data_IF_337283038063
#
_entry.id   IF_337283038063
#
_cell.length_a   1.000
_cell.length_b   1.000
_cell.length_c   1.000
_cell.angle_alpha   90.00
_cell.angle_beta   90.00
_cell.angle_gamma   90.00
#
_symmetry.space_group_name_H-M   'P 1'
#
loop_
_entity.id
_entity.type
_entity.pdbx_description
1 polymer ?
#
# COMPACT_ATOMS: atom_id res chain seq x y z
N UNK A 1 -10.38 -6.57 21.89
CA UNK A 1 -9.48 -5.86 21.37
C UNK A 1 -8.91 -6.18 20.08
N UNK A 2 -8.99 -5.56 18.95
CA UNK A 2 -9.17 -6.22 17.57
C UNK A 2 -7.41 -6.01 17.18
N UNK A 3 -7.12 -7.05 17.17
CA UNK A 3 -5.27 -7.66 16.87
C UNK A 3 -5.67 -7.41 15.39
N UNK A 4 -4.63 -7.16 14.42
CA UNK A 4 -5.03 -7.39 13.12
C UNK A 4 -5.18 -9.15 12.81
N UNK A 5 -5.72 -9.30 11.88
CA UNK A 5 -6.13 -11.06 11.14
C UNK A 5 -5.36 -11.23 9.96
N UNK A 6 -5.41 -12.30 9.29
CA UNK A 6 -5.09 -12.47 8.41
C UNK A 6 -5.83 -12.51 7.25
N UNK A 7 -6.22 -12.05 5.98
CA UNK A 7 -6.66 -12.04 4.99
C UNK A 7 -7.55 -13.04 4.82
N UNK A 8 -7.72 -14.48 4.92
CA UNK A 8 -8.44 -15.48 4.81
C UNK A 8 -9.50 -15.74 6.30
N UNK A 9 -9.08 -14.61 7.16
CA UNK A 9 -10.46 -14.44 8.06
C UNK A 9 -11.13 -13.46 8.11
N UNK A 10 -10.92 -12.85 7.04
CA UNK A 10 -12.39 -11.31 6.67
C UNK A 10 -13.50 -12.11 6.69
N UNK A 11 -14.25 -11.61 7.05
CA UNK A 11 -15.80 -11.73 6.17
C UNK A 11 -16.24 -10.60 5.56
N UNK A 12 -15.59 -10.05 4.30
CA UNK A 12 -16.10 -9.05 3.79
C UNK A 12 -17.85 -8.94 3.07
N UNK A 13 -18.62 -8.11 3.71
CA UNK A 13 -20.20 -8.30 3.30
C UNK A 13 -20.24 -7.08 2.98
N UNK A 14 -20.77 -6.08 1.89
CA UNK A 14 -20.61 -4.61 1.61
C UNK A 14 -20.06 -3.49 2.65
N UNK A 15 -18.85 -4.14 2.51
CA UNK A 15 -18.01 -3.18 3.57
C UNK A 15 -17.14 -2.39 2.61
N UNK A 16 -16.63 -1.25 2.92
CA UNK A 16 -15.45 -0.91 2.48
C UNK A 16 -13.95 -0.95 3.25
N UNK A 17 -13.15 -1.48 2.31
CA UNK A 17 -11.62 -1.71 2.16
C UNK A 17 -10.40 -0.43 1.81
N UNK A 18 -9.14 0.00 2.79
CA UNK A 18 -8.53 0.69 1.93
C UNK A 18 -7.20 -0.22 1.94
N UNK A 19 -7.40 -0.02 0.53
CA UNK A 19 -5.95 -0.96 0.33
C UNK A 19 -4.58 0.05 0.52
N UNK A 20 -3.48 -0.41 1.68
CA UNK A 20 -2.22 0.26 1.87
C UNK A 20 -1.25 0.01 0.45
N UNK A 21 -0.24 0.86 0.14
CA UNK A 21 0.60 1.01 -0.99
C UNK A 21 1.08 -0.57 -1.02
N UNK A 22 1.51 -1.04 0.31
CA UNK A 22 2.13 -2.31 0.07
C UNK A 22 1.46 -3.76 -0.35
N UNK A 23 0.11 -3.55 0.43
CA UNK A 23 -0.77 -4.17 -0.37
C UNK A 23 -1.01 -4.61 -1.94
N UNK A 24 -0.89 -3.01 -2.50
CA UNK A 24 -1.10 -2.58 -3.65
C UNK A 24 0.23 -3.46 -4.63
N UNK A 25 1.26 -3.32 -4.03
CA UNK A 25 2.44 -3.56 -4.83
C UNK A 25 2.41 -4.96 -5.06
N UNK A 26 2.29 -5.44 -3.57
CA UNK A 26 2.15 -7.42 -3.62
C UNK A 26 0.71 -7.34 -4.92
N UNK A 27 0.04 -7.48 -4.57
CA UNK A 27 -1.62 -7.57 -5.69
C UNK A 27 -0.78 -7.15 -7.50
N UNK A 28 0.01 -6.22 -7.56
CA UNK A 28 0.60 -5.86 -8.70
C UNK A 28 1.79 -6.70 -9.60
N UNK A 29 2.06 -7.77 -8.37
CA UNK A 29 3.50 -8.86 -8.69
C UNK A 29 4.72 -7.51 -8.60
N UNK A 30 4.85 -6.54 -8.30
CA UNK A 30 6.01 -5.75 -8.23
C UNK A 30 7.03 -6.00 -7.65
N UNK A 31 6.36 -6.88 -5.90
CA UNK A 31 7.58 -7.73 -4.88
C UNK A 31 8.04 -8.84 -5.49
N UNK A 32 7.61 -9.72 -6.47
CA UNK A 32 7.62 -10.80 -7.22
C UNK A 32 7.39 -12.33 -5.65
N UNK A 33 6.81 -11.69 -4.85
CA UNK A 33 6.49 -12.93 -4.02
C UNK A 33 5.46 -13.18 -4.37
N UNK A 34 5.26 -14.50 -5.50
CA UNK A 34 4.26 -15.47 -5.96
C UNK A 34 2.98 -15.85 -4.14
N UNK A 35 3.49 -15.87 -3.13
CA UNK A 35 2.24 -16.60 -2.28
C UNK A 35 1.71 -15.38 -1.62
N UNK A 36 2.57 -13.91 -1.50
CA UNK A 36 1.89 -13.19 -0.58
C UNK A 36 0.71 -12.31 -1.95
N UNK A 37 1.24 -12.16 -3.41
CA UNK A 37 0.54 -11.65 -4.57
C UNK A 37 -0.76 -13.20 -4.43
N UNK A 38 -0.54 -13.79 -4.27
CA UNK A 38 -1.83 -15.20 -4.60
C UNK A 38 -2.86 -14.60 -3.06
N UNK A 39 -2.42 -14.42 -2.08
CA UNK A 39 -3.58 -13.76 -0.95
C UNK A 39 -4.09 -12.67 -1.09
N UNK A 40 -2.97 -11.61 -1.73
CA UNK A 40 -4.02 -10.29 -2.01
C UNK A 40 -5.10 -10.55 -2.71
N UNK A 41 -4.62 -11.53 -4.14
CA UNK A 41 -5.42 -11.58 -5.10
C UNK A 41 -7.10 -12.22 -5.12
N UNK A 42 -6.64 -13.34 -3.77
CA UNK A 42 -7.61 -14.00 -3.05
C UNK A 42 -8.60 -12.72 -2.26
N UNK A 43 -8.10 -12.33 -1.39
CA UNK A 43 -8.42 -10.78 -0.60
C UNK A 43 -9.45 -10.05 -1.66
N UNK A 44 -9.52 -9.84 -2.31
CA UNK A 44 -9.81 -9.17 -3.73
C UNK A 44 -10.75 -9.94 -4.24
N UNK A 45 -11.14 -11.47 -4.61
CA UNK A 45 -11.71 -12.12 -5.16
C UNK A 45 -12.76 -12.21 -3.98
N UNK A 46 -12.26 -12.54 -2.63
CA UNK A 46 -13.59 -12.28 -1.69
C UNK A 46 -14.17 -11.21 -1.07
N UNK A 47 -13.89 -9.64 -1.38
CA UNK A 47 -14.38 -8.82 -1.80
C UNK A 47 -15.22 -8.68 -2.65
N UNK A 48 -15.34 -9.26 -3.97
CA UNK A 48 -15.88 -9.38 -4.89
C UNK A 48 -17.38 -10.07 -4.68
N UNK A 49 -16.72 -11.03 -4.17
CA UNK A 49 -18.15 -12.18 -3.95
C UNK A 49 -18.86 -11.41 -2.32
N UNK A 50 -18.34 -10.74 -1.33
CA UNK A 50 -19.05 -10.12 -0.36
C UNK A 50 -19.56 -8.62 -1.19
N UNK A 51 -19.56 -8.22 -2.08
CA UNK A 51 -19.90 -6.91 -2.71
C UNK A 51 -19.60 -5.59 -2.06
N UNK A 52 -18.27 -5.84 -1.16
CA UNK A 52 -17.21 -5.12 -0.83
C UNK A 52 -16.44 -4.11 -1.95
N UNK A 53 -16.32 -3.21 -1.40
CA UNK A 53 -15.52 -1.71 -2.40
C UNK A 53 -14.21 -2.31 -1.39
N UNK A 54 -13.32 -2.22 -2.05
CA UNK A 54 -11.77 -1.65 -2.47
C UNK A 54 -11.66 0.21 -2.73
N UNK A 55 -10.90 0.98 -1.54
CA UNK A 55 -10.50 1.95 -1.78
C UNK A 55 -8.92 2.10 -1.99
N UNK A 56 -8.31 3.33 -2.67
CA UNK A 56 -7.36 3.34 -2.80
C UNK A 56 -6.82 5.11 -2.55
N UNK A 57 -6.12 5.45 -1.54
CA UNK A 57 -5.38 6.76 -1.34
C UNK A 57 -5.14 7.51 -2.18
N UNK A 58 -5.09 8.79 -2.33
CA UNK A 58 -4.07 9.46 -2.91
C UNK A 58 -3.30 9.02 -2.56
N UNK A 59 -2.64 8.83 -1.39
CA UNK A 59 -1.17 8.68 -0.68
C UNK A 59 -1.00 7.52 -1.42
N UNK A 60 -1.57 6.22 -1.22
CA UNK A 60 -1.36 5.27 -1.60
C UNK A 60 -1.05 4.93 -3.54
N UNK A 61 -1.26 6.15 -3.96
CA UNK A 61 -1.14 5.68 -5.38
C UNK A 61 -0.31 6.91 -5.56
N UNK A 62 0.36 7.98 -4.71
CA UNK A 62 1.60 8.77 -5.28
C UNK A 62 2.91 7.30 -4.29
N UNK A 63 2.51 6.81 -3.81
CA UNK A 63 3.65 5.93 -3.38
C UNK A 63 3.70 4.99 -4.30
N UNK A 64 2.92 4.04 -4.80
CA UNK A 64 3.28 3.16 -5.77
C UNK A 64 3.41 3.82 -6.93
N UNK A 65 3.42 5.28 -7.30
CA UNK A 65 4.26 5.93 -8.24
C UNK A 65 5.54 5.90 -8.48
N UNK A 66 5.92 6.40 -7.18
CA UNK A 66 7.17 6.57 -6.74
C UNK A 66 7.70 5.22 -6.99
N UNK A 67 7.26 4.12 -6.27
CA UNK A 67 7.73 2.43 -6.65
C UNK A 67 8.20 2.56 -8.20
N UNK A 68 7.32 2.71 -9.04
CA UNK A 68 6.92 2.70 -10.26
C UNK A 68 8.81 3.20 -10.90
N UNK A 69 8.62 4.54 -10.47
CA UNK A 69 9.80 5.28 -11.03
C UNK A 69 11.09 4.92 -10.38
N UNK A 70 11.39 4.67 -9.43
CA UNK A 70 12.46 4.11 -8.78
C UNK A 70 12.63 2.51 -9.42
N UNK A 71 11.80 1.48 -10.05
CA UNK A 71 12.29 0.46 -10.73
C UNK A 71 12.28 1.03 -12.21
N UNK A 72 11.86 1.80 -12.76
CA UNK A 72 12.31 2.53 -13.85
C UNK A 72 13.61 2.76 -14.01
N UNK A 73 14.29 3.83 -12.83
CA UNK A 73 15.35 4.10 -12.81
C UNK A 73 16.56 2.94 -12.67
N UNK A 74 16.01 1.75 -11.69
CA UNK A 74 17.27 0.91 -11.70
C UNK A 74 17.39 -0.01 -12.45
N UNK A 75 16.37 -0.30 -13.30
CA UNK A 75 16.30 -0.91 -14.57
C UNK A 75 17.64 -0.40 -15.78
N UNK A 76 17.22 1.10 -15.80
CA UNK A 76 18.21 1.72 -16.35
C UNK A 76 19.98 2.05 -16.37
N UNK A 77 19.30 1.80 -14.92
CA UNK A 77 21.07 2.07 -14.01
C UNK A 77 21.65 0.52 -14.69
N UNK A 78 21.16 -0.47 -14.46
CA UNK A 78 21.32 -1.80 -14.60
C UNK A 78 21.76 -2.24 -16.06
N UNK A 79 20.67 -1.57 -17.07
CA UNK A 79 21.64 -1.63 -18.07
C UNK A 79 22.70 -0.93 -18.46
N UNK A 80 23.13 -0.28 -18.18
CA UNK A 80 24.48 0.73 -18.17
C UNK A 80 25.67 0.72 -17.32
N UNK A 81 25.57 -0.49 -16.07
CA UNK A 81 26.35 -0.51 -14.76
C UNK A 81 26.45 1.14 -14.23
N UNK A 82 25.83 1.78 -14.10
CA UNK A 82 25.62 2.80 -12.90
C UNK A 82 25.53 2.29 -11.82
N UNK A 83 25.68 3.48 -10.74
CA UNK A 83 25.65 3.22 -9.26
C UNK A 83 24.48 4.06 -8.97
N UNK A 84 23.97 3.94 -7.71
CA UNK A 84 22.98 4.79 -7.14
C UNK A 84 23.46 6.45 -7.39
N UNK A 85 24.99 6.29 -6.86
CA UNK A 85 25.41 7.79 -7.38
C UNK A 85 25.28 8.25 -8.46
N UNK A 86 25.75 7.35 -9.42
CA UNK A 86 25.47 8.02 -10.52
C UNK A 86 24.11 8.41 -11.20
N UNK A 87 22.86 7.84 -10.41
CA UNK A 87 21.78 8.30 -10.50
C UNK A 87 21.51 9.88 -10.04
N UNK A 88 22.07 10.40 -8.53
CA UNK A 88 22.09 11.43 -8.63
C UNK A 88 22.44 12.34 -9.09
N UNK A 89 23.84 12.07 -9.81
CA UNK A 89 24.43 13.06 -10.84
C UNK A 89 24.14 13.15 -12.65
N UNK A 90 23.43 12.13 -12.55
CA UNK A 90 22.61 11.90 -14.10
C UNK A 90 21.47 13.11 -13.82
N UNK A 91 21.19 13.74 -13.09
CA UNK A 91 19.83 14.59 -12.86
C UNK A 91 20.31 15.76 -13.95
N UNK A 92 22.09 15.98 -13.35
CA UNK A 92 22.67 17.47 -13.58
C UNK A 92 23.35 16.95 -14.64
N UNK A 93 23.95 15.75 -15.40
CA UNK A 93 24.45 15.26 -16.64
C UNK A 93 23.85 14.92 -17.85
N UNK A 94 22.95 14.24 -17.47
CA UNK A 94 21.90 14.01 -18.60
C UNK A 94 19.94 13.70 -17.93
N UNK A 95 20.14 15.15 -18.06
CA UNK A 95 18.74 15.51 -17.68
C UNK A 95 17.48 14.98 -18.44
N UNK A 96 17.99 14.58 -19.78
CA UNK A 96 16.74 14.01 -21.10
C UNK A 96 16.68 12.31 -20.53
N UNK A 97 17.80 11.93 -20.23
CA UNK A 97 17.49 10.28 -19.59
C UNK A 97 16.82 10.26 -17.97
N UNK A 98 17.04 11.02 -17.20
CA UNK A 98 17.18 11.25 -16.08
C UNK A 98 15.18 11.51 -15.77
N UNK A 99 14.84 12.34 -17.30
CA UNK A 99 13.18 12.80 -17.32
C UNK A 99 12.55 11.22 -17.53
N UNK A 100 13.14 10.87 -18.69
CA UNK A 100 12.64 9.65 -19.29
C UNK A 100 12.42 8.54 -18.66
N UNK A 101 13.60 8.38 -17.49
CA UNK A 101 12.99 7.62 -16.47
C UNK A 101 12.21 7.69 -15.60
N UNK A 102 11.69 8.96 -15.40
CA UNK A 102 10.52 9.50 -14.58
C UNK A 102 9.28 9.35 -15.46
N UNK A 103 9.38 9.79 -16.64
CA UNK A 103 8.53 9.72 -17.51
C UNK A 103 7.27 8.04 -17.79
N UNK A 104 8.39 7.05 -17.93
CA UNK A 104 8.30 5.80 -18.35
C UNK A 104 8.13 4.78 -17.06
N UNK A 105 8.36 5.75 -15.37
CA UNK A 105 7.91 4.76 -14.36
C UNK A 105 6.83 5.48 -14.12
N UNK A 106 5.93 7.16 -14.41
CA UNK A 106 4.97 7.32 -14.42
C UNK A 106 3.92 6.86 -15.05
N UNK A 107 4.32 6.66 -15.98
CA UNK A 107 3.20 6.59 -17.15
C UNK A 107 2.78 4.64 -16.72
N UNK A 108 3.57 3.35 -16.34
CA UNK A 108 3.29 2.49 -16.24
C UNK A 108 2.76 1.95 -14.83
N UNK A 109 2.90 3.52 -13.75
CA UNK A 109 2.18 3.42 -12.44
C UNK A 109 0.73 3.87 -12.66
N UNK A 110 0.51 4.90 -13.94
CA UNK A 110 -0.66 5.25 -14.11
C UNK A 110 -1.49 4.12 -15.14
N UNK A 111 -1.20 3.32 -16.09
CA UNK A 111 -1.53 2.18 -16.33
C UNK A 111 -1.83 0.86 -15.59
N UNK A 112 -1.34 0.90 -14.41
CA UNK A 112 -1.38 0.06 -13.61
C UNK A 112 -2.60 0.20 -12.82
N UNK A 113 -2.58 1.54 -12.04
CA UNK A 113 -4.16 2.23 -11.12
C UNK A 113 -4.86 2.38 -11.93
N UNK A 114 -5.04 2.53 -13.16
CA UNK A 114 -5.75 2.51 -14.80
C UNK A 114 -6.77 0.80 -14.94
N UNK A 115 -5.68 0.19 -14.27
CA UNK A 115 -6.12 -1.41 -14.99
C UNK A 115 -6.80 -1.64 -13.58
N UNK A 116 -6.33 -1.27 -12.08
CA UNK A 116 -7.39 -1.72 -10.75
C UNK A 116 -8.42 -1.08 -11.25
N UNK A 117 -8.71 0.71 -11.31
CA UNK A 117 -9.68 1.05 -11.44
C UNK A 117 -11.03 0.52 -12.47
N UNK A 118 -10.15 -0.43 -12.99
CA UNK A 118 -11.30 -1.02 -14.23
C UNK A 118 -11.73 -2.47 -13.58
N UNK A 119 -11.32 -2.92 -12.69
CA UNK A 119 -11.47 -4.48 -12.19
C UNK A 119 -11.83 -4.29 -10.83
N UNK A 120 -13.58 -4.57 -10.66
CA UNK A 120 -14.08 -4.69 -9.25
C UNK A 120 -13.31 -5.28 -8.35
N UNK A 121 -13.16 -4.91 -7.39
CA UNK A 121 -13.95 -4.30 -6.64
C UNK A 121 -13.35 -2.49 -6.43
N UNK A 122 -12.42 -2.25 -7.53
CA UNK A 122 -11.78 -1.13 -7.20
C UNK A 122 -12.76 -0.20 -7.31
N UNK A 123 -12.64 1.35 -6.41
CA UNK A 123 -13.46 2.29 -7.45
C UNK A 123 -12.83 3.26 -8.07
N UNK A 124 -13.64 3.82 -9.14
CA UNK A 124 -12.90 5.19 -9.93
C UNK A 124 -12.47 6.27 -9.41
N UNK A 125 -12.72 6.46 -7.77
CA UNK A 125 -12.48 7.67 -7.55
C UNK A 125 -11.30 7.12 -6.11
N UNK A 126 -10.17 7.69 -6.01
CA UNK A 126 -9.09 7.56 -4.94
C UNK A 126 -10.29 7.97 -3.94
N UNK A 127 -9.76 7.58 -2.28
CA UNK A 127 -10.37 8.55 -1.44
C UNK A 127 -9.12 8.76 -0.64
N UNK A 128 -9.88 9.89 0.28
CA UNK A 128 -9.15 10.39 1.50
C UNK A 128 -7.96 11.57 1.01
N UNK A 129 -8.78 12.69 0.87
CA UNK A 129 -8.27 14.07 0.87
C UNK A 129 -7.24 14.38 1.97
N UNK A 130 -5.82 14.39 1.64
CA UNK A 130 -4.69 15.35 2.66
C UNK A 130 -5.51 16.36 3.64
N UNK A 131 -6.11 16.95 4.52
CA UNK A 131 -5.88 17.88 5.21
C UNK A 131 -5.54 18.17 6.45
N UNK A 132 -5.42 19.69 6.98
CA UNK A 132 -5.11 19.38 8.67
C UNK A 132 -5.68 18.66 9.67
N UNK A 133 -6.99 18.03 9.52
CA UNK A 133 -7.32 17.92 10.50
C UNK A 133 -6.51 16.00 10.26
N UNK A 134 -6.47 15.71 8.79
CA UNK A 134 -5.75 14.53 8.91
C UNK A 134 -4.75 14.03 9.06
N UNK A 135 -3.35 15.46 8.99
CA UNK A 135 -2.14 15.35 9.67
C UNK A 135 -1.97 15.48 11.27
N UNK A 136 -3.29 16.04 11.80
CA UNK A 136 -3.05 16.44 13.43
C UNK A 136 -3.36 14.51 13.41
N UNK A 137 -4.71 14.06 12.97
CA UNK A 137 -4.65 12.91 13.49
C UNK A 137 -3.41 11.61 13.89
N UNK A 138 -3.17 12.16 11.98
CA UNK A 138 -1.90 11.33 11.48
C UNK A 138 -0.71 11.32 12.37
N UNK A 139 -0.41 12.26 13.71
CA UNK A 139 0.71 12.78 14.57
C UNK A 139 0.33 12.15 16.10
N UNK A 140 -1.27 12.11 15.90
CA UNK A 140 -1.26 11.42 17.32
C UNK A 140 -1.85 10.02 17.18
N UNK A 141 -1.72 9.15 15.99
CA UNK A 141 -1.84 7.72 15.56
C UNK A 141 -0.22 7.58 15.66
N UNK A 142 1.06 8.28 15.19
CA UNK A 142 1.90 8.30 15.42
C UNK A 142 2.82 8.04 16.76
N UNK A 143 2.13 9.23 17.79
CA UNK A 143 2.38 8.80 19.03
C UNK A 143 2.07 7.67 20.13
N UNK A 144 0.81 7.20 19.36
CA UNK A 144 -0.25 5.83 20.17
C UNK A 144 0.56 4.63 19.39
N UNK A 145 1.35 4.57 18.12
CA UNK A 145 1.64 3.65 18.11
C UNK A 145 3.52 3.30 17.32
N UNK A 146 3.88 4.47 17.96
CA UNK A 146 5.38 4.35 17.15
C UNK A 146 5.56 3.79 15.94
N UNK A 147 4.80 4.51 14.82
CA UNK A 147 5.40 4.15 13.33
C UNK A 147 6.93 4.13 12.76
N UNK A 148 7.67 3.94 12.61
CA UNK A 148 8.96 4.17 11.82
C UNK A 148 9.01 5.00 10.62
N UNK A 149 7.75 5.41 9.78
CA UNK A 149 7.41 6.47 8.96
C UNK A 149 6.17 7.14 9.44
N UNK A 150 6.24 8.44 9.30
CA UNK A 150 4.88 9.46 9.46
C UNK A 150 3.78 9.07 8.32
N UNK A 151 4.35 8.58 7.21
CA UNK A 151 3.75 7.78 5.97
C UNK A 151 2.67 7.40 6.54
N UNK A 152 3.08 6.07 7.46
CA UNK A 152 2.21 5.01 8.01
C UNK A 152 1.09 5.62 8.46
N UNK A 153 1.50 6.71 9.78
CA UNK A 153 0.61 7.09 10.20
C UNK A 153 -1.02 7.45 9.37
N UNK A 154 0.01 8.40 8.14
CA UNK A 154 -1.00 9.00 7.06
C UNK A 154 -1.95 8.22 7.08
N UNK A 155 -1.42 6.89 6.13
CA UNK A 155 -2.47 5.95 5.69
C UNK A 155 -3.62 5.50 7.00
N UNK A 156 -3.15 5.27 7.57
CA UNK A 156 -4.10 4.67 9.11
C UNK A 156 -5.06 6.08 9.42
N UNK A 157 -4.17 7.32 9.56
CA UNK A 157 -5.06 8.32 9.56
C UNK A 157 -6.42 8.38 8.55
N UNK A 158 -6.34 8.75 7.05
CA UNK A 158 -6.85 8.29 6.10
C UNK A 158 -8.02 7.50 6.21
N UNK A 159 -7.35 5.78 6.30
CA UNK A 159 -8.60 5.08 6.80
C UNK A 159 -9.71 5.39 7.53
N UNK A 160 -9.10 5.67 8.95
CA UNK A 160 -9.84 5.99 10.00
C UNK A 160 -11.07 7.35 10.20
N UNK A 161 -10.36 8.40 9.40
CA UNK A 161 -11.29 9.51 9.05
C UNK A 161 -12.35 9.26 7.60
N UNK A 162 -12.16 8.44 6.76
CA UNK A 162 -12.87 7.59 5.76
C UNK A 162 -14.14 6.47 6.41
N UNK A 163 -13.58 6.06 7.83
CA UNK A 163 -14.14 5.45 8.00
C UNK A 163 -14.81 3.88 7.80
N UNK A 164 -13.42 3.35 6.95
CA UNK A 164 -13.48 2.25 6.16
C UNK A 164 -13.53 1.09 7.28
N UNK A 165 -13.76 0.07 6.78
CA UNK A 165 -14.20 -1.39 8.40
C UNK A 165 -13.29 -2.40 7.39
N UNK A 166 -12.20 -1.67 6.78
CA UNK A 166 -10.75 -2.52 7.07
C UNK A 166 -9.85 -2.06 6.24
N UNK A 167 -8.88 -2.51 6.57
CA UNK A 167 -7.21 -2.04 6.59
C UNK A 167 -6.57 -3.09 5.87
N UNK A 168 -6.42 -3.26 4.49
CA UNK A 168 -5.05 -4.06 3.78
C UNK A 168 -3.74 -3.46 3.59
N UNK A 169 -2.92 -4.65 4.07
CA UNK A 169 -1.62 -3.93 4.01
C UNK A 169 -0.96 -5.73 4.76
N UNK A 170 0.46 -5.46 3.79
CA UNK A 170 1.39 -6.76 4.07
C UNK A 170 2.84 -6.26 5.01
N UNK A 171 2.81 -4.91 5.65
CA UNK A 171 3.20 -3.87 6.43
C UNK A 171 3.21 -4.71 7.85
N UNK A 172 3.93 -5.51 8.45
CA UNK A 172 3.87 -5.84 9.98
C UNK A 172 3.87 -4.59 10.70
N UNK A 173 3.87 -3.60 10.60
CA UNK A 173 4.07 -2.27 11.75
C UNK A 173 3.04 -1.88 11.83
N UNK A 174 1.75 -2.01 11.06
CA UNK A 174 0.25 -2.19 11.11
C UNK A 174 0.04 -3.29 12.38
N UNK A 175 0.24 -4.23 12.10
CA UNK A 175 -0.21 -5.57 13.37
C UNK A 175 -0.28 -5.09 14.36
N UNK A 176 -0.32 -4.04 15.44
CA UNK A 176 -0.38 -3.49 16.63
C UNK A 176 -1.62 -2.56 16.55
N UNK A 177 -2.29 -2.39 15.20
CA UNK A 177 -2.96 -1.05 15.48
C UNK A 177 -4.52 -1.58 15.74
N UNK A 178 -4.93 -0.95 16.59
CA UNK A 178 -5.94 -1.27 17.44
C UNK A 178 -6.96 0.00 17.23
N UNK A 179 -7.57 0.36 16.50
CA UNK A 179 -8.22 1.61 16.21
C UNK A 179 -10.18 1.19 16.39
N UNK A 180 -11.05 1.82 17.21
CA UNK A 180 -12.30 1.46 17.69
C UNK A 180 -13.63 1.57 15.89
N UNK A 181 -13.67 0.43 15.31
CA UNK A 181 -14.75 0.29 13.87
C UNK A 181 -13.48 -0.02 12.79
N UNK A 182 -12.24 -0.25 13.17
CA UNK A 182 -11.23 -0.52 11.67
C UNK A 182 -11.00 -1.84 11.80
N UNK A 183 -10.99 -2.65 10.97
CA UNK A 183 -9.85 -4.04 11.46
C UNK A 183 -8.86 -3.85 10.08
N UNK A 184 -7.55 -4.25 11.00
CA UNK A 184 -5.92 -4.25 9.70
C UNK A 184 -6.10 -5.71 9.51
N UNK A 185 -6.12 -6.34 8.25
CA UNK A 185 -5.65 -7.12 8.01
C UNK A 185 -4.72 -7.39 7.68
N UNK A 186 -3.87 -8.51 7.02
CA UNK A 186 -2.38 -8.43 6.68
C UNK A 186 -2.31 -9.94 6.18
N UNK A 187 -1.16 -10.13 5.15
CA UNK A 187 -0.78 -11.78 4.80
C UNK A 187 -0.37 -12.90 5.90
N UNK A 188 -0.96 -13.41 5.96
CA UNK A 188 -0.56 -15.09 6.32
C UNK A 188 0.94 -15.27 7.01
N UNK A 189 1.99 -14.70 6.25
CA UNK A 189 3.85 -15.04 6.71
C UNK A 189 3.15 -13.65 7.48
N UNK A 190 2.63 -12.41 7.50
CA UNK A 190 3.38 -11.16 8.32
C UNK A 190 2.33 -11.25 9.64
N UNK A 191 1.13 -12.00 9.49
CA UNK A 191 0.25 -12.49 10.55
C UNK A 191 1.04 -13.30 11.46
N UNK A 192 1.73 -14.21 10.56
CA UNK A 192 2.53 -15.64 11.70
C UNK A 192 3.88 -15.00 12.73
N UNK A 193 4.50 -14.29 11.39
CA UNK A 193 5.24 -13.92 12.63
C UNK A 193 5.07 -12.77 14.05
N UNK A 194 4.30 -11.98 13.42
CA UNK A 194 3.44 -11.14 14.22
C UNK A 194 2.94 -12.34 15.96
N UNK A 195 2.38 -13.28 15.49
CA UNK A 195 1.64 -13.94 16.44
C UNK A 195 2.96 -14.77 17.02
N UNK A 196 4.02 -15.29 16.35
CA UNK A 196 5.08 -15.41 17.46
C UNK A 196 5.95 -14.46 18.22
N UNK A 197 5.94 -13.48 17.54
CA UNK A 197 6.68 -12.35 18.67
C UNK A 197 5.89 -11.90 19.70
N UNK A 198 4.26 -12.16 19.56
CA UNK A 198 3.87 -12.33 21.20
C UNK A 198 3.83 -13.74 21.66
N UNK A 199 4.72 -14.99 21.41
CA UNK A 199 4.39 -16.17 22.16
C UNK A 199 3.22 -16.53 22.30
N UNK A 200 2.54 -16.70 21.02
CA UNK A 200 1.21 -17.49 21.05
C UNK A 200 1.01 -18.23 19.32
N UNK A 201 2.13 -18.39 19.13
CA UNK A 201 2.30 -19.72 18.02
C UNK A 201 2.10 -20.64 18.78
#
# INVERSE_FOLDING_TARGET
>A
MSEALPFDRAYFNSSIAMCDTSFLANLLAYNGNSTVQQECQDAIYSMVVGKSIAAISVKAAEELTGLYIRSAQAEALAKKDFTQEDLKAMRDYDPALYKKMIENGTSTAAEALSALFKTKPFLDEITGTVTNSTIVLAQELNKKYSFPSFNDSLHLAIAVENKVDFFLTTDKDFCNVNEPNLQVLVDNTTYGKYIKRLGRA
#
